data_IF_326850183790
#
_entry.id   IF_326850183790
#
_cell.length_a   1.000
_cell.length_b   1.000
_cell.length_c   1.000
_cell.angle_alpha   90.00
_cell.angle_beta   90.00
_cell.angle_gamma   90.00
#
_symmetry.space_group_name_H-M   'P 1'
#
loop_
_entity.id
_entity.type
_entity.pdbx_description
1 polymer ?
#
# COMPACT_ATOMS: atom_id res chain seq x y z
N UNK A 1 31.28 6.33 19.23
CA UNK A 1 31.71 5.09 19.67
C UNK A 1 30.39 4.58 19.96
N UNK A 2 29.30 4.56 18.93
CA UNK A 2 28.46 3.29 18.62
C UNK A 2 27.76 4.14 17.31
N UNK A 3 27.89 3.14 16.41
CA UNK A 3 26.76 2.95 14.94
C UNK A 3 25.12 2.70 15.90
N UNK A 4 24.14 3.32 15.13
CA UNK A 4 23.07 2.47 15.32
C UNK A 4 23.34 1.31 14.47
N UNK A 5 22.88 0.09 14.62
CA UNK A 5 22.34 -0.93 13.68
C UNK A 5 22.38 -0.74 12.83
N UNK A 6 21.97 -1.00 11.47
CA UNK A 6 21.53 -1.08 10.27
C UNK A 6 19.94 -1.81 10.98
N UNK A 7 18.99 -1.25 10.64
CA UNK A 7 17.42 -1.53 10.75
C UNK A 7 17.47 -2.71 9.91
N UNK A 8 17.19 -4.43 10.30
CA UNK A 8 17.30 -5.11 9.46
C UNK A 8 16.39 -4.98 8.35
N UNK A 9 16.46 -5.50 6.97
CA UNK A 9 15.75 -5.04 5.56
C UNK A 9 14.30 -5.21 6.05
N UNK A 10 13.86 -4.21 5.55
CA UNK A 10 12.21 -3.89 6.09
C UNK A 10 11.50 -5.18 5.22
N UNK A 11 11.23 -6.59 6.28
CA UNK A 11 10.55 -7.08 5.29
C UNK A 11 9.22 -6.69 4.77
N UNK A 12 9.38 -6.74 3.49
CA UNK A 12 8.04 -6.05 2.81
C UNK A 12 6.66 -6.84 3.26
N UNK A 13 5.97 -5.76 4.08
CA UNK A 13 4.84 -6.28 4.61
C UNK A 13 3.92 -5.74 3.73
N UNK A 14 3.13 -6.88 3.22
CA UNK A 14 1.89 -6.53 1.78
C UNK A 14 0.81 -6.59 2.81
N UNK A 15 0.06 -5.80 2.20
CA UNK A 15 -1.74 -5.31 3.13
C UNK A 15 -2.44 -6.63 2.31
N UNK A 16 -2.91 -7.51 3.69
CA UNK A 16 -3.86 -8.64 3.65
C UNK A 16 -5.75 -8.21 3.88
N UNK A 17 -6.56 -8.80 3.19
CA UNK A 17 -8.03 -8.26 3.17
C UNK A 17 -8.23 -7.88 4.55
N UNK A 18 -7.73 -8.18 5.55
CA UNK A 18 -8.07 -8.37 6.98
C UNK A 18 -7.43 -6.24 7.29
N UNK A 19 -6.66 -5.93 6.72
CA UNK A 19 -6.12 -5.02 7.15
C UNK A 19 -6.78 -3.72 6.71
N UNK A 20 -7.18 -4.11 5.17
CA UNK A 20 -7.98 -3.06 4.15
C UNK A 20 -9.37 -3.23 4.89
N UNK A 21 -9.81 -3.78 5.65
CA UNK A 21 -11.55 -3.94 6.30
C UNK A 21 -11.23 -2.72 7.55
N UNK A 22 -10.05 -3.47 8.03
CA UNK A 22 -9.99 -2.36 9.71
C UNK A 22 -9.64 -0.99 8.93
N UNK A 23 -9.03 -0.80 7.96
CA UNK A 23 -8.82 0.30 7.85
C UNK A 23 -10.11 1.20 7.17
N UNK A 24 -10.72 0.44 6.41
CA UNK A 24 -12.16 0.76 6.03
C UNK A 24 -13.54 1.01 7.48
N UNK A 25 -13.52 0.24 8.28
CA UNK A 25 -14.17 0.49 9.32
C UNK A 25 -13.46 1.89 10.11
N UNK A 26 -12.14 2.17 10.13
CA UNK A 26 -11.51 3.15 10.91
C UNK A 26 -13.07 4.86 10.48
N UNK A 27 -13.01 4.81 8.71
CA UNK A 27 -13.49 5.40 7.87
C UNK A 27 -14.99 5.41 8.07
N UNK A 28 -15.47 4.29 8.29
CA UNK A 28 -17.40 4.25 8.49
C UNK A 28 -17.40 4.54 10.04
N UNK A 29 -16.61 4.38 10.86
CA UNK A 29 -17.25 4.55 12.41
C UNK A 29 -17.75 3.27 12.87
N UNK A 30 -17.43 2.12 12.03
CA UNK A 30 -18.04 0.50 12.14
C UNK A 30 -17.15 -0.53 12.46
N UNK A 31 -18.13 -1.64 12.93
CA UNK A 31 -16.71 -3.07 13.17
C UNK A 31 -16.24 -3.66 11.43
N UNK A 32 -15.30 -4.13 11.99
CA UNK A 32 -14.93 -5.10 10.94
C UNK A 32 -15.49 -5.81 10.06
N UNK A 33 -16.66 -6.71 10.86
CA UNK A 33 -17.78 -7.49 10.16
C UNK A 33 -18.82 -6.44 9.81
N UNK A 34 -18.63 -5.54 9.67
CA UNK A 34 -20.22 -4.34 9.42
C UNK A 34 -19.45 -3.70 8.01
N UNK A 35 -18.19 -3.80 7.64
CA UNK A 35 -17.74 -3.72 6.10
C UNK A 35 -18.67 -3.82 5.39
N UNK A 36 -19.27 -3.52 4.72
CA UNK A 36 -19.74 -4.20 3.21
C UNK A 36 -18.77 -4.74 2.02
N UNK A 37 -18.91 -5.45 1.62
CA UNK A 37 -17.99 -6.00 0.54
C UNK A 37 -17.83 -5.09 -0.39
N UNK A 38 -18.98 -4.54 -1.15
CA UNK A 38 -18.89 -3.38 -2.30
C UNK A 38 -18.54 -1.96 -1.58
N UNK A 39 -17.47 -1.49 -2.50
CA UNK A 39 -16.81 -0.23 -2.26
C UNK A 39 -17.09 1.24 -2.81
N UNK A 40 -17.64 2.31 -2.42
CA UNK A 40 -17.91 3.35 -2.68
C UNK A 40 -16.67 4.33 -3.21
N UNK A 41 -16.70 4.94 -4.29
CA UNK A 41 -16.05 5.37 -4.83
C UNK A 41 -15.28 6.63 -3.51
N UNK A 42 -15.69 7.26 -2.28
CA UNK A 42 -15.30 8.25 -1.34
C UNK A 42 -14.66 7.43 -0.48
N UNK A 43 -15.26 5.90 -0.19
CA UNK A 43 -14.28 5.09 0.74
C UNK A 43 -13.06 4.31 0.10
N UNK A 44 -13.18 4.06 -1.36
CA UNK A 44 -11.54 3.80 -1.96
C UNK A 44 -10.57 4.92 -1.77
N UNK A 45 -11.27 6.13 -2.29
CA UNK A 45 -10.56 6.94 -2.63
C UNK A 45 -9.40 7.57 -0.99
N UNK A 46 -10.64 7.42 0.08
CA UNK A 46 -10.08 7.53 1.53
C UNK A 46 -9.11 6.55 1.69
N UNK A 47 -9.35 5.30 1.30
CA UNK A 47 -8.32 3.81 1.56
C UNK A 47 -7.06 4.08 0.88
N UNK A 48 -7.26 4.57 -0.77
CA UNK A 48 -5.90 5.62 -0.89
C UNK A 48 -4.97 5.83 -0.55
N UNK A 49 -5.46 7.23 -0.34
CA UNK A 49 -4.84 8.25 0.57
C UNK A 49 -4.21 7.38 1.89
N UNK A 50 -5.41 7.06 2.66
CA UNK A 50 -4.46 6.42 4.32
C UNK A 50 -3.45 5.04 3.52
N UNK A 51 -3.49 4.23 2.95
CA UNK A 51 -2.13 3.67 2.11
C UNK A 51 -1.05 4.38 2.12
N UNK A 52 -1.34 5.30 0.56
CA UNK A 52 -0.06 6.05 0.60
C UNK A 52 0.33 6.54 1.68
N UNK A 53 -0.28 7.11 2.85
CA UNK A 53 0.81 7.89 3.77
C UNK A 53 1.11 6.52 4.95
N UNK A 54 0.42 5.03 4.94
CA UNK A 54 1.21 4.18 5.73
C UNK A 54 2.41 3.54 5.26
N UNK A 55 2.00 3.60 3.65
CA UNK A 55 3.24 2.59 2.74
C UNK A 55 4.44 3.26 2.36
N UNK A 56 4.20 4.73 2.42
CA UNK A 56 4.89 5.33 1.75
C UNK A 56 4.93 5.21 -0.14
N UNK A 57 3.65 5.14 -0.57
CA UNK A 57 4.35 4.82 -1.98
C UNK A 57 2.43 5.54 -2.33
N UNK A 58 3.17 5.68 -3.80
CA UNK A 58 2.25 6.50 -4.45
C UNK A 58 1.52 5.66 -5.20
N UNK A 59 0.07 5.67 -5.50
CA UNK A 59 -0.79 4.34 -6.34
C UNK A 59 -1.39 5.95 -7.41
N UNK A 60 -0.95 5.33 -8.62
CA UNK A 60 -1.24 5.90 -9.72
C UNK A 60 -1.98 4.91 -10.87
N UNK A 61 -3.64 5.00 -10.16
CA UNK A 61 -4.88 4.74 -11.08
C UNK A 61 -5.33 5.62 -11.87
N UNK A 62 -5.47 5.19 -13.06
CA UNK A 62 -5.87 6.34 -13.93
C UNK A 62 -7.81 6.00 -13.59
N UNK A 63 -8.43 6.62 -14.38
CA UNK A 63 -10.22 6.58 -14.60
C UNK A 63 -10.64 5.15 -14.60
N UNK A 64 -10.18 4.75 -15.33
CA UNK A 64 -10.63 2.94 -15.91
C UNK A 64 -10.11 2.55 -15.07
N UNK A 65 -9.12 2.14 -14.14
CA UNK A 65 -8.60 1.49 -13.13
C UNK A 65 -9.52 1.73 -12.20
N UNK A 66 -9.52 3.21 -11.26
CA UNK A 66 -10.20 3.59 -10.12
C UNK A 66 -11.75 3.22 -10.34
N UNK A 67 -12.07 3.28 -11.43
CA UNK A 67 -13.69 2.96 -11.75
C UNK A 67 -13.95 1.30 -11.44
N UNK A 68 -12.64 0.20 -11.90
CA UNK A 68 -12.69 -0.82 -11.52
C UNK A 68 -12.69 -1.80 -10.66
N UNK A 69 -12.02 -0.68 -9.49
CA UNK A 69 -12.01 -0.77 -8.08
C UNK A 69 -13.41 -0.64 -7.35
N UNK A 70 -14.35 -1.88 -7.08
CA UNK A 70 -15.62 -1.81 -6.39
C UNK A 70 -15.56 -2.36 -5.40
N UNK A 71 -14.77 -3.52 -5.17
CA UNK A 71 -14.95 -4.64 -4.10
C UNK A 71 -13.80 -4.70 -3.33
N UNK A 72 -13.61 -4.83 -1.84
CA UNK A 72 -12.72 -4.72 -0.93
C UNK A 72 -11.77 -5.56 -1.31
N UNK A 73 -11.57 -6.76 -2.15
CA UNK A 73 -10.57 -8.10 -2.80
C UNK A 73 -9.96 -7.10 -4.33
N UNK A 74 -10.83 -6.47 -4.74
CA UNK A 74 -10.36 -5.85 -5.46
C UNK A 74 -9.16 -5.28 -5.65
N UNK A 75 -9.91 -3.94 -4.47
CA UNK A 75 -8.63 -2.74 -3.47
C UNK A 75 -7.63 -3.93 -3.08
N UNK A 76 -7.66 -4.61 -2.24
CA UNK A 76 -6.72 -5.52 -1.71
C UNK A 76 -5.38 -6.10 -2.99
N UNK A 77 -6.43 -6.69 -3.87
CA UNK A 77 -5.25 -7.01 -4.62
C UNK A 77 -4.21 -5.99 -5.54
N UNK A 78 -5.26 -4.99 -5.43
CA UNK A 78 -4.31 -3.58 -6.52
C UNK A 78 -3.36 -3.00 -5.31
N UNK A 79 -3.80 -2.71 -4.07
CA UNK A 79 -2.65 -2.28 -2.99
C UNK A 79 -1.77 -2.81 -2.87
N UNK A 80 -2.00 -4.26 -3.10
CA UNK A 80 -0.75 -5.27 -2.82
C UNK A 80 0.27 -4.99 -3.78
N UNK A 81 -0.36 -4.84 -4.98
CA UNK A 81 0.47 -4.95 -6.12
C UNK A 81 1.25 -3.55 -6.22
N UNK A 82 0.69 -2.63 -5.71
CA UNK A 82 1.55 -1.66 -5.66
C UNK A 82 2.83 -1.18 -4.66
N UNK A 83 2.10 -2.03 -3.81
CA UNK A 83 3.30 -2.23 -2.67
C UNK A 83 4.30 -2.78 -3.03
N UNK A 84 4.30 -4.18 -3.74
CA UNK A 84 5.24 -4.98 -3.94
C UNK A 84 6.30 -4.13 -5.05
N UNK A 85 5.25 -3.15 -6.12
CA UNK A 85 6.00 -2.73 -7.01
C UNK A 85 6.64 -1.53 -6.28
N UNK A 86 6.64 -0.52 -5.72
CA UNK A 86 7.70 0.34 -5.07
C UNK A 86 8.29 -0.44 -4.49
N UNK A 87 8.46 -1.63 -3.48
CA UNK A 87 9.43 -2.20 -2.83
C UNK A 87 10.45 -3.17 -3.55
N UNK A 88 10.05 -3.15 -4.80
CA UNK A 88 10.94 -3.61 -5.91
C UNK A 88 11.84 -2.34 -6.95
N UNK A 89 11.24 -1.24 -6.44
CA UNK A 89 12.02 0.09 -7.26
C UNK A 89 12.94 0.07 -6.25
N UNK A 90 12.64 0.22 -4.76
CA UNK A 90 13.83 0.77 -3.98
C UNK A 90 14.62 -0.08 -3.70
N UNK A 91 14.36 -1.46 -4.10
CA UNK A 91 15.88 -2.78 -4.12
C UNK A 91 16.77 -2.37 -5.45
N UNK A 92 15.91 -2.00 -6.71
CA UNK A 92 16.85 -1.69 -7.81
C UNK A 92 17.41 -0.45 -7.80
N UNK A 93 17.06 0.75 -6.76
CA UNK A 93 17.90 1.09 -6.63
C UNK A 93 19.15 1.70 -5.90
N UNK A 94 19.00 0.91 -4.56
CA UNK A 94 19.61 0.43 -4.27
C UNK A 94 20.99 -0.71 -4.38
N UNK A 95 20.87 -1.57 -6.01
CA UNK A 95 21.52 -2.84 -6.24
C UNK A 95 22.25 -1.65 -7.43
N UNK A 96 22.48 -0.50 -7.21
CA UNK A 96 23.47 0.59 -8.43
C UNK A 96 24.60 0.76 -7.55
N UNK A 97 25.29 -0.14 -6.92
CA UNK A 97 26.63 0.30 -5.83
C UNK A 97 27.82 0.83 -6.84
N UNK A 98 27.87 2.17 -7.26
CA UNK A 98 29.47 2.71 -7.40
C UNK A 98 29.75 1.91 -9.21
N UNK A 99 29.20 3.04 -10.01
CA UNK A 99 29.93 3.23 -11.20
C UNK A 99 30.95 4.57 -11.20
N UNK A 100 32.03 4.53 -10.96
CA UNK A 100 33.29 5.65 -11.02
C UNK A 100 33.18 6.66 -10.01
N UNK A 101 33.92 7.05 -9.68
CA UNK A 101 34.96 7.72 -9.19
C UNK A 101 36.51 7.66 -9.04
N UNK A 102 37.62 7.89 -9.10
CA UNK A 102 38.51 8.57 -10.97
C UNK A 102 39.53 7.03 -11.09
#
# INVERSE_FOLDING_TARGET
MTSPALPGRAEVRTPDRAEVRTILAAFGQRADEDVPEELGSLELTWLIAEFEQRYGVQLDLDDEQFEAVRTVDTATEVLRAAVLAAAGATAATAATPGAAQP
#
